data_IF_471378270699
#
_entry.id   IF_471378270699
#
_cell.length_a   1.000
_cell.length_b   1.000
_cell.length_c   1.000
_cell.angle_alpha   90.00
_cell.angle_beta   90.00
_cell.angle_gamma   90.00
#
_symmetry.space_group_name_H-M   'P 1'
#
loop_
_entity.id
_entity.type
_entity.pdbx_description
1 polymer ?
#
# COMPACT_ATOMS: atom_id res chain seq x y z
N UNK A 1 -4.02 -61.20 35.26
CA UNK A 1 -3.38 -59.91 35.78
C UNK A 1 -4.28 -59.61 33.91
N UNK A 2 -4.89 -58.58 34.17
CA UNK A 2 -5.91 -57.51 33.18
C UNK A 2 -5.34 -56.59 32.60
N UNK A 3 -4.76 -56.22 31.76
CA UNK A 3 -4.48 -54.71 30.71
C UNK A 3 -4.87 -54.28 30.47
N UNK A 4 -5.73 -52.89 30.84
CA UNK A 4 -6.32 -52.11 30.53
C UNK A 4 -5.58 -51.67 29.67
N UNK A 5 -5.83 -51.18 27.97
CA UNK A 5 -5.16 -49.98 27.31
C UNK A 5 -5.67 -49.13 27.16
N UNK A 6 -5.61 -48.29 27.66
CA UNK A 6 -6.13 -46.30 27.57
C UNK A 6 -6.06 -46.16 26.25
N UNK A 7 -7.02 -45.89 25.55
CA UNK A 7 -6.75 -45.18 24.09
C UNK A 7 -7.24 -43.51 23.85
N UNK A 8 -5.86 -43.13 24.18
CA UNK A 8 -5.86 -41.35 24.17
C UNK A 8 -6.35 -41.19 22.81
N UNK A 9 -7.85 -40.59 22.98
CA UNK A 9 -8.40 -39.94 21.47
C UNK A 9 -7.70 -38.50 21.43
N UNK A 10 -7.30 -38.24 20.43
CA UNK A 10 -6.33 -36.85 20.01
C UNK A 10 -8.08 -36.35 19.55
N UNK A 11 -8.37 -35.76 19.59
CA UNK A 11 -9.25 -34.88 19.54
C UNK A 11 -8.42 -33.40 18.54
N UNK A 12 -8.81 -33.48 17.52
CA UNK A 12 -8.56 -32.62 16.65
C UNK A 12 -9.11 -31.52 16.31
N UNK A 13 -9.24 -30.48 17.35
CA UNK A 13 -9.60 -29.05 16.79
C UNK A 13 -10.00 -28.57 15.24
N UNK A 14 -10.52 -28.28 14.86
CA UNK A 14 -10.93 -27.72 13.38
C UNK A 14 -10.37 -26.42 13.62
N UNK A 15 -9.18 -25.88 12.87
CA UNK A 15 -8.21 -24.60 12.62
C UNK A 15 -9.29 -24.12 11.51
N UNK A 16 -10.00 -23.07 12.39
CA UNK A 16 -11.19 -21.81 11.56
C UNK A 16 -9.95 -20.95 10.75
N UNK A 17 -9.60 -21.13 9.32
CA UNK A 17 -8.71 -19.91 9.01
C UNK A 17 -9.78 -18.92 8.96
N UNK A 18 -9.46 -17.74 9.60
CA UNK A 18 -10.29 -16.45 9.66
C UNK A 18 -10.93 -16.18 8.03
N UNK A 19 -11.88 -15.64 7.74
CA UNK A 19 -12.47 -15.00 6.99
C UNK A 19 -11.90 -13.99 5.90
N UNK A 20 -11.79 -13.69 4.81
CA UNK A 20 -11.21 -12.26 4.18
C UNK A 20 -11.92 -11.42 5.26
N UNK A 21 -11.36 -10.02 5.13
CA UNK A 21 -12.69 -9.02 4.91
C UNK A 21 -13.08 -8.66 3.71
N UNK A 22 -13.75 -7.98 3.01
CA UNK A 22 -14.22 -7.31 2.06
C UNK A 22 -14.03 -6.14 2.08
N UNK A 23 -13.00 -5.63 1.26
CA UNK A 23 -13.00 -4.08 0.86
C UNK A 23 -13.70 -3.67 -0.23
N UNK A 24 -14.05 -2.31 -0.71
CA UNK A 24 -14.73 -2.40 -1.61
C UNK A 24 -13.21 -1.85 -2.72
N UNK A 25 -13.87 -1.48 -4.22
CA UNK A 25 -12.68 -1.26 -5.05
C UNK A 25 -12.10 0.09 -4.45
N UNK A 26 -12.58 0.74 -3.99
CA UNK A 26 -12.09 1.95 -3.14
C UNK A 26 -12.57 1.89 -2.06
N UNK A 27 -11.77 2.78 -1.26
CA UNK A 27 -11.47 2.72 0.29
C UNK A 27 -10.53 4.40 0.52
N UNK A 28 -11.42 4.49 2.30
CA UNK A 28 -10.88 5.97 2.45
C UNK A 28 -9.97 5.23 3.30
N UNK A 29 -8.56 5.85 3.39
CA UNK A 29 -7.84 5.49 4.28
C UNK A 29 -6.50 6.45 4.44
N UNK A 30 -6.89 6.14 6.06
CA UNK A 30 -5.76 7.50 6.74
C UNK A 30 -4.27 7.24 6.56
N UNK A 31 -3.53 8.17 6.33
CA UNK A 31 -2.31 7.78 6.95
C UNK A 31 -1.48 8.59 7.85
N UNK A 32 -1.31 8.09 9.03
CA UNK A 32 -1.23 8.82 10.54
C UNK A 32 0.20 9.69 9.94
N UNK A 33 1.58 9.52 9.05
CA UNK A 33 2.42 10.19 9.46
C UNK A 33 1.96 11.79 8.99
N UNK A 34 0.77 11.40 7.56
CA UNK A 34 0.29 12.72 6.80
C UNK A 34 -0.55 13.67 7.56
N UNK A 35 -1.71 12.89 8.94
CA UNK A 35 -2.48 13.12 9.14
C UNK A 35 -4.00 12.99 8.39
N UNK A 36 -4.05 12.48 7.11
CA UNK A 36 -4.99 12.83 6.55
C UNK A 36 -5.72 12.24 5.52
N UNK A 37 -7.36 11.38 5.52
CA UNK A 37 -7.72 10.77 4.97
C UNK A 37 -7.50 10.90 3.23
N UNK A 38 -7.31 10.12 2.46
CA UNK A 38 -7.33 9.85 1.10
C UNK A 38 -8.04 8.39 0.89
N UNK A 39 -8.58 9.57 -0.76
CA UNK A 39 -9.74 8.27 -1.17
C UNK A 39 -8.51 7.66 -2.28
N UNK A 40 -8.08 5.89 -1.50
CA UNK A 40 -7.35 4.94 -2.34
C UNK A 40 -8.11 4.10 -3.38
N UNK A 41 -7.37 3.22 -4.21
CA UNK A 41 -7.70 2.52 -5.38
C UNK A 41 -7.14 1.18 -4.89
N UNK A 42 -7.88 0.11 -4.62
CA UNK A 42 -7.57 -1.42 -4.10
C UNK A 42 -7.72 -2.00 -5.20
N UNK A 43 -6.14 -2.16 -5.70
CA UNK A 43 -5.47 -2.83 -6.87
C UNK A 43 -5.15 -4.12 -6.69
N UNK A 44 -5.48 -4.80 -6.82
CA UNK A 44 -4.58 -6.31 -7.15
C UNK A 44 -3.80 -6.94 -8.26
N UNK A 45 -3.64 -6.28 -9.09
CA UNK A 45 -2.98 -5.77 -10.05
C UNK A 45 -1.67 -5.17 -10.02
N UNK A 46 -1.39 -4.54 -9.05
CA UNK A 46 -0.20 -3.61 -8.47
C UNK A 46 0.41 -4.41 -7.15
N UNK A 47 1.66 -4.45 -7.22
CA UNK A 47 2.03 -5.27 -6.10
C UNK A 47 2.19 -4.48 -5.25
N UNK A 48 2.75 -3.23 -5.14
CA UNK A 48 2.90 -2.52 -4.40
C UNK A 48 1.89 -1.35 -4.00
N UNK A 49 1.93 -0.49 -2.78
CA UNK A 49 1.04 0.58 -2.68
C UNK A 49 1.98 2.18 -3.02
N UNK A 50 1.36 2.97 -3.28
CA UNK A 50 1.70 4.27 -4.43
C UNK A 50 1.25 5.70 -3.92
N UNK A 51 1.25 6.47 -3.47
CA UNK A 51 1.43 7.91 -2.73
C UNK A 51 1.35 8.85 -3.78
N UNK A 52 0.59 9.50 -3.99
CA UNK A 52 0.51 10.81 -5.42
C UNK A 52 1.83 12.29 -3.73
N UNK A 53 2.64 12.37 -4.30
CA UNK A 53 3.43 13.26 -4.21
C UNK A 53 4.11 13.88 -4.82
N UNK A 54 4.71 14.96 -5.36
CA UNK A 54 5.74 16.26 -5.60
C UNK A 54 7.05 16.97 -4.87
N UNK A 55 7.39 17.22 -5.29
CA UNK A 55 9.04 17.80 -5.06
C UNK A 55 9.54 16.78 -4.40
N UNK A 56 9.62 15.53 -4.67
CA UNK A 56 10.62 14.85 -4.23
C UNK A 56 12.32 14.47 -4.26
N UNK A 57 12.43 14.93 -3.00
CA UNK A 57 13.62 14.99 -2.87
C UNK A 57 14.75 13.84 -1.99
N UNK A 58 15.69 13.18 -2.07
CA UNK A 58 16.16 12.27 -1.40
C UNK A 58 17.84 13.51 -0.83
N UNK A 59 17.63 12.90 0.47
CA UNK A 59 18.37 13.84 1.11
C UNK A 59 19.40 12.85 2.34
N UNK A 60 20.10 13.55 2.66
CA UNK A 60 21.03 12.64 4.16
C UNK A 60 20.83 13.60 5.10
N UNK A 61 20.54 12.46 6.49
CA UNK A 61 20.14 13.20 7.84
C UNK A 61 20.91 12.74 9.28
N UNK A 62 22.34 12.68 9.42
CA UNK A 62 22.84 11.64 10.64
C UNK A 62 23.65 10.47 10.00
N UNK A 63 24.03 10.11 8.70
CA UNK A 63 24.02 9.17 7.69
C UNK A 63 23.52 8.38 7.18
N UNK A 64 21.81 8.71 7.30
CA UNK A 64 20.61 8.07 7.09
C UNK A 64 20.27 8.75 5.78
N UNK A 65 19.67 8.13 4.85
CA UNK A 65 19.50 8.52 3.84
C UNK A 65 17.53 8.55 4.10
N UNK A 66 16.90 9.75 3.47
CA UNK A 66 15.50 10.48 3.78
C UNK A 66 15.55 10.57 2.74
N UNK A 67 13.68 10.96 2.04
CA UNK A 67 13.43 12.09 1.38
C UNK A 67 12.35 12.97 1.86
N UNK A 68 12.75 14.09 1.49
CA UNK A 68 11.33 14.94 1.64
C UNK A 68 10.18 15.01 0.35
N UNK A 69 8.89 15.72 0.65
CA UNK A 69 7.93 15.82 0.01
C UNK A 69 6.71 16.18 -0.34
N UNK A 70 6.31 16.72 -1.00
CA UNK A 70 5.10 17.25 -0.69
C UNK A 70 3.46 16.28 -1.28
N UNK A 71 2.37 16.43 -0.56
CA UNK A 71 1.45 15.70 -1.12
C UNK A 71 1.16 16.07 -2.57
N UNK A 72 0.89 16.00 -3.78
CA UNK A 72 0.08 16.12 -5.08
C UNK A 72 -1.39 15.57 -5.48
N UNK A 73 -2.15 16.42 -4.26
CA UNK A 73 -3.58 15.79 -4.10
C UNK A 73 -4.54 17.30 -4.50
N UNK A 74 -5.80 17.29 -4.66
CA UNK A 74 -6.42 18.74 -4.93
C UNK A 74 -6.75 19.46 -3.20
N UNK A 75 -6.44 20.15 -3.35
CA UNK A 75 -6.78 21.14 -2.22
C UNK A 75 -5.56 20.88 -0.95
N UNK A 76 -4.67 20.04 -1.43
CA UNK A 76 -3.29 19.63 -0.21
C UNK A 76 -2.76 21.01 0.00
N UNK A 77 -2.35 21.33 1.14
CA UNK A 77 -1.54 22.47 1.61
C UNK A 77 -0.30 22.07 1.18
N UNK A 78 0.78 23.30 1.24
CA UNK A 78 2.19 23.04 0.90
C UNK A 78 3.13 22.10 2.15
N UNK A 79 2.48 21.58 3.07
CA UNK A 79 3.01 21.18 3.62
C UNK A 79 4.48 19.88 3.71
N UNK A 80 5.73 20.09 4.08
CA UNK A 80 6.40 19.44 4.02
C UNK A 80 7.21 18.42 4.56
N UNK A 81 6.54 17.42 3.92
CA UNK A 81 7.10 15.62 4.69
C UNK A 81 7.99 15.40 4.62
N UNK A 82 8.71 14.69 5.69
CA UNK A 82 9.70 14.01 5.11
C UNK A 82 9.76 12.61 6.14
N UNK A 83 10.49 11.72 5.59
CA UNK A 83 10.23 10.54 5.73
C UNK A 83 11.76 9.35 5.72
N UNK A 84 12.13 8.40 6.41
CA UNK A 84 13.20 7.82 6.26
C UNK A 84 12.66 6.90 4.75
N UNK A 85 13.84 6.87 3.76
CA UNK A 85 14.01 6.48 2.93
C UNK A 85 14.13 4.47 3.05
N UNK A 86 13.97 3.74 2.46
CA UNK A 86 14.00 2.46 2.79
C UNK A 86 14.35 1.62 1.38
N UNK A 87 13.83 2.48 0.15
CA UNK A 87 14.93 2.06 -1.18
C UNK A 87 14.01 2.36 -2.24
N UNK A 88 14.60 2.22 -3.40
CA UNK A 88 14.07 2.93 -4.78
C UNK A 88 13.05 1.55 -5.16
N UNK A 89 11.91 1.48 -5.72
CA UNK A 89 11.32 1.01 -6.76
C UNK A 89 11.37 0.88 -8.07
N UNK A 90 12.28 0.32 -8.93
CA UNK A 90 11.75 0.30 -10.03
C UNK A 90 10.67 -0.07 -10.83
N UNK A 91 9.33 0.65 -11.38
CA UNK A 91 8.62 0.27 -12.19
C UNK A 91 8.88 0.39 -13.49
N UNK A 92 8.41 -0.98 -14.34
CA UNK A 92 8.25 -0.28 -16.11
C UNK A 92 7.48 0.82 -16.02
N UNK A 93 7.62 1.62 -16.97
CA UNK A 93 6.66 2.43 -17.49
C UNK A 93 5.96 2.03 -18.77
N UNK A 94 4.41 2.37 -18.99
CA UNK A 94 4.14 2.26 -19.66
C UNK A 94 4.68 2.85 -20.84
N UNK A 95 4.01 2.01 -22.13
CA UNK A 95 4.47 2.29 -23.26
C UNK A 95 4.14 3.68 -23.73
N UNK A 96 3.05 3.73 -23.39
CA UNK A 96 2.26 5.39 -23.23
C UNK A 96 3.05 6.54 -22.82
N UNK A 97 3.68 6.40 -21.81
CA UNK A 97 4.50 7.35 -20.83
C UNK A 97 6.33 7.45 -21.32
N UNK A 98 6.50 5.97 -22.50
CA UNK A 98 7.99 5.95 -22.65
C UNK A 98 7.91 6.98 -23.14
N UNK A 99 6.99 7.19 -24.67
CA UNK A 99 7.44 8.21 -25.28
C UNK A 99 8.03 7.57 -26.64
N UNK A 100 9.23 7.80 -27.74
CA UNK A 100 9.75 6.80 -28.48
C UNK A 100 10.80 6.22 -28.34
N UNK A 101 10.50 5.07 -27.53
CA UNK A 101 11.75 3.60 -26.97
C UNK A 101 11.71 3.15 -28.24
N UNK A 102 13.29 3.16 -29.01
CA UNK A 102 13.93 2.43 -29.64
C UNK A 102 13.41 0.63 -29.47
N UNK A 103 12.67 0.00 -30.24
CA UNK A 103 12.26 -1.28 -30.12
C UNK A 103 13.35 -2.29 -29.84
N UNK A 104 14.30 -1.94 -29.69
CA UNK A 104 15.42 -3.07 -29.46
C UNK A 104 16.41 -2.71 -27.27
N UNK A 105 15.81 -1.03 -27.48
CA UNK A 105 16.33 -1.06 -25.96
C UNK A 105 15.31 -1.57 -24.65
N UNK A 106 15.62 -1.76 -23.88
CA UNK A 106 15.02 -2.04 -22.19
C UNK A 106 14.10 -1.12 -22.14
N UNK A 107 12.86 -1.22 -22.07
CA UNK A 107 11.54 -0.20 -21.55
C UNK A 107 12.73 0.66 -20.48
N UNK A 108 11.94 1.91 -20.27
CA UNK A 108 12.63 2.70 -19.25
C UNK A 108 11.97 2.40 -18.01
N UNK A 109 12.81 2.79 -16.77
CA UNK A 109 11.76 2.43 -15.47
C UNK A 109 12.18 3.64 -14.96
N UNK A 110 10.41 3.92 -14.21
CA UNK A 110 10.73 5.03 -13.15
C UNK A 110 11.14 4.59 -12.12
N UNK A 111 12.40 5.57 -11.61
CA UNK A 111 12.95 4.89 -10.38
C UNK A 111 11.99 6.08 -8.77
N UNK A 112 11.66 5.27 -7.76
CA UNK A 112 10.59 5.50 -7.18
C UNK A 112 10.98 5.54 -5.66
N UNK A 113 11.16 6.15 -5.13
CA UNK A 113 11.33 6.23 -3.10
C UNK A 113 10.32 5.60 -2.64
N UNK A 114 10.73 4.73 -1.91
CA UNK A 114 10.45 4.23 -0.90
C UNK A 114 9.95 4.34 0.27
N UNK A 115 9.00 4.50 1.25
CA UNK A 115 8.85 4.83 2.48
C UNK A 115 8.35 4.10 3.29
N UNK A 116 8.41 4.28 4.76
CA UNK A 116 7.48 3.20 5.74
C UNK A 116 6.07 4.21 5.72
N UNK A 117 4.75 3.99 6.15
CA UNK A 117 3.99 4.51 6.11
C UNK A 117 2.50 3.59 7.04
N UNK A 118 2.13 4.54 8.18
CA UNK A 118 1.25 3.87 8.81
C UNK A 118 -0.05 4.37 7.85
N UNK A 119 -0.69 3.21 7.52
CA UNK A 119 -1.88 3.18 7.09
C UNK A 119 -3.47 2.62 7.88
N UNK A 120 -4.29 3.31 7.75
CA UNK A 120 -5.43 3.37 8.79
C UNK A 120 -6.68 2.48 7.68
N UNK A 121 -7.55 1.84 7.56
CA UNK A 121 -8.29 1.78 6.44
C UNK A 121 -9.49 0.75 7.73
N UNK A 122 -11.19 1.47 7.78
CA UNK A 122 -11.55 1.31 8.88
C UNK A 122 -11.17 0.58 10.15
N UNK A 123 -11.27 -0.31 11.15
CA UNK A 123 -10.40 -0.33 12.53
C UNK A 123 -9.04 -1.17 12.41
N UNK A 124 -8.59 -1.02 10.93
CA UNK A 124 -7.09 -1.87 10.85
C UNK A 124 -5.85 -0.71 10.65
N UNK A 125 -4.99 -0.70 11.55
CA UNK A 125 -3.47 -0.39 11.43
C UNK A 125 -2.97 -1.27 10.74
N UNK A 126 -1.83 -1.00 9.22
CA UNK A 126 -0.57 -1.67 8.98
C UNK A 126 0.58 -0.67 8.80
N UNK A 127 1.45 -1.34 8.87
CA UNK A 127 2.78 -0.33 8.48
C UNK A 127 2.92 -0.71 7.02
N UNK A 128 2.96 0.09 5.39
CA UNK A 128 2.65 -0.70 4.38
C UNK A 128 4.35 0.73 3.47
N UNK A 129 4.77 -0.71 2.96
CA UNK A 129 5.76 -0.14 2.17
C UNK A 129 4.84 1.13 1.26
N UNK A 130 5.28 2.24 0.76
CA UNK A 130 4.38 3.34 0.19
C UNK A 130 5.66 3.63 -1.12
N UNK A 131 5.51 3.79 -2.56
CA UNK A 131 6.33 4.51 -3.39
C UNK A 131 5.94 5.86 -3.74
N UNK A 132 6.54 7.05 -3.58
CA UNK A 132 6.70 8.23 -3.65
C UNK A 132 6.52 8.62 -5.67
N UNK A 133 5.16 8.93 -5.95
CA UNK A 133 5.28 9.58 -7.19
C UNK A 133 4.30 10.33 -7.95
N UNK A 134 3.90 11.33 -8.40
CA UNK A 134 3.54 12.14 -8.99
C UNK A 134 2.04 11.37 -9.70
N UNK A 135 1.14 11.10 -9.16
CA UNK A 135 -0.46 10.63 -9.73
C UNK A 135 -1.64 11.83 -9.92
N UNK A 136 -0.64 12.55 -10.48
CA UNK A 136 -2.16 13.84 -10.70
C UNK A 136 -3.13 13.25 -12.24
N UNK A 137 -2.09 12.60 -12.71
CA UNK A 137 -3.23 11.85 -13.53
C UNK A 137 -3.55 10.54 -13.56
N UNK A 138 -4.19 9.84 -12.69
CA UNK A 138 -4.51 9.02 -11.62
C UNK A 138 -5.52 9.66 -10.95
N UNK A 139 -6.97 8.73 -11.20
CA UNK A 139 -8.30 9.26 -10.56
C UNK A 139 -8.03 8.99 -8.78
N UNK A 140 -7.12 8.34 -8.64
CA UNK A 140 -6.91 8.19 -6.93
C UNK A 140 -5.49 8.68 -6.68
N UNK A 141 -5.55 9.02 -5.31
CA UNK A 141 -4.27 10.13 -5.06
C UNK A 141 -3.21 8.83 -3.97
N UNK A 142 -4.35 7.99 -3.92
CA UNK A 142 -3.65 6.73 -3.06
C UNK A 142 -4.17 5.38 -3.47
N UNK A 143 -2.54 4.52 -3.68
CA UNK A 143 -3.37 3.24 -4.40
C UNK A 143 -2.50 2.20 -3.27
N UNK A 144 -3.34 1.21 -3.11
CA UNK A 144 -3.14 -0.39 -1.99
C UNK A 144 -3.02 -1.62 -3.25
N UNK A 145 -1.88 -1.94 -3.42
CA UNK A 145 -1.38 -2.89 -3.85
C UNK A 145 -1.18 -4.12 -3.36
N UNK A 146 -1.37 -5.41 -4.15
CA UNK A 146 -1.38 -6.94 -3.57
C UNK A 146 -0.97 -7.39 -2.30
N UNK A 147 0.19 -6.72 -2.18
CA UNK A 147 0.89 -7.40 -0.87
C UNK A 147 0.40 -6.45 0.56
N UNK A 148 -0.10 -5.18 0.40
CA UNK A 148 -0.59 -4.74 1.56
C UNK A 148 -2.26 -5.70 1.69
N UNK A 149 -2.90 -5.85 0.77
CA UNK A 149 -4.35 -6.53 0.52
C UNK A 149 -4.20 -7.99 1.26
N UNK A 150 -3.10 -8.39 1.06
CA UNK A 150 -3.12 -9.87 1.61
C UNK A 150 -2.70 -9.27 2.86
N UNK A 151 -1.70 -8.46 3.44
CA UNK A 151 -1.76 -8.68 4.64
C UNK A 151 -2.62 -8.11 5.92
N UNK A 152 -3.84 -7.33 5.19
CA UNK A 152 -4.90 -6.86 5.45
C UNK A 152 -5.76 -8.00 5.62
N UNK A 153 -5.27 -9.61 5.29
CA UNK A 153 -6.58 -10.68 5.03
C UNK A 153 -7.72 -10.71 4.37
N UNK A 154 -7.41 -9.64 3.26
CA UNK A 154 -8.69 -9.04 2.32
C UNK A 154 -8.67 -9.53 1.45
N UNK A 155 -10.08 -9.43 0.75
CA UNK A 155 -10.53 -9.40 -0.51
C UNK A 155 -11.15 -8.06 -0.86
N UNK A 156 -11.10 -8.12 -2.33
CA UNK A 156 -11.80 -6.95 -3.05
C UNK A 156 -13.09 -7.24 -3.51
N UNK A 157 -13.71 -7.05 -3.55
CA UNK A 157 -15.27 -6.72 -3.89
C UNK A 157 -15.82 -5.63 -4.80
N UNK A 158 -15.52 -5.57 -6.18
CA UNK A 158 -15.58 -4.78 -7.58
C UNK A 158 -16.37 -3.42 -7.29
N UNK A 159 -17.52 -4.34 -7.57
CA UNK A 159 -18.61 -3.98 -7.23
C UNK A 159 -19.11 -2.58 -5.91
N UNK A 160 -18.43 -2.97 -5.21
CA UNK A 160 -18.82 -2.13 -4.23
C UNK A 160 -17.64 -0.78 -3.69
N UNK A 161 -18.08 0.27 -3.06
CA UNK A 161 -16.94 1.38 -2.92
C UNK A 161 -17.10 1.46 -1.38
N UNK A 162 -15.45 2.04 -0.50
CA UNK A 162 -16.24 2.85 0.68
C UNK A 162 -16.12 1.17 1.77
N UNK A 163 -16.58 0.20 1.66
CA UNK A 163 -17.67 -0.60 2.31
C UNK A 163 -16.45 -0.48 3.85
N UNK A 164 -15.15 -0.26 4.13
CA UNK A 164 -14.96 0.16 5.57
C UNK A 164 -15.42 1.22 5.80
N UNK A 165 -16.09 2.30 5.56
CA UNK A 165 -16.08 3.55 5.93
C UNK A 165 -15.14 4.27 5.82
N UNK A 166 -15.41 5.17 7.37
CA UNK A 166 -14.33 6.64 7.71
C UNK A 166 -13.85 5.43 8.87
N UNK A 167 -12.01 5.87 8.80
CA UNK A 167 -11.20 5.19 9.40
C UNK A 167 -10.93 5.42 10.69
N UNK A 168 -11.47 4.31 12.04
CA UNK A 168 -11.74 4.40 13.05
C UNK A 168 -9.98 4.26 14.10
N UNK A 169 -8.84 4.20 13.45
CA UNK A 169 -7.76 3.34 14.45
C UNK A 169 -7.43 5.03 15.16
#
# INVERSE_FOLDING_TARGET
>A
LSRVLFLAGLLALPAFAAEPTLYGRYEHIKIEQIGKTLPAKMDTGAMTASLSARDIEQFQRDGEDWVRFRLAVEGADDTLYEQRLLGISRIKTRAEEAGNVDPDSEPPRAERPVVGMQLCIGDQLREVEVNLTDRTHFSYPLLIGAETIRDLNAAIYPTEKYTAGQPTC
#
